data_IF_190726018543
#
_entry.id   IF_190726018543
#
_cell.length_a   1.000
_cell.length_b   1.000
_cell.length_c   1.000
_cell.angle_alpha   90.00
_cell.angle_beta   90.00
_cell.angle_gamma   90.00
#
_symmetry.space_group_name_H-M   'P 1'
#
loop_
_entity.id
_entity.type
_entity.pdbx_description
1 polymer ?
#
# COMPACT_ATOMS: atom_id res chain seq x y z
N UNK A 1 16.78 -23.82 -9.66
CA UNK A 1 16.57 -22.47 -9.14
C UNK A 1 16.73 -22.19 -7.92
N UNK A 2 17.77 -20.94 -7.36
CA UNK A 2 17.93 -20.68 -6.19
C UNK A 2 17.04 -20.60 -5.32
N UNK A 3 15.79 -20.66 -4.26
CA UNK A 3 15.01 -19.28 -4.19
C UNK A 3 15.88 -18.56 -3.43
N UNK A 4 15.25 -17.33 -4.10
CA UNK A 4 15.72 -16.03 -4.08
C UNK A 4 15.14 -15.89 -2.09
N UNK A 5 15.53 -15.83 -0.73
CA UNK A 5 14.84 -15.59 0.56
C UNK A 5 14.53 -14.03 0.30
N UNK A 6 12.85 -14.05 -0.17
CA UNK A 6 12.04 -13.49 -0.17
C UNK A 6 11.81 -12.93 1.00
N UNK A 7 11.33 -11.82 1.71
CA UNK A 7 10.89 -11.54 2.78
C UNK A 7 9.53 -11.41 2.83
N UNK A 8 8.63 -12.03 3.71
CA UNK A 8 6.96 -12.18 3.72
C UNK A 8 6.56 -10.67 3.49
N UNK A 9 7.02 -9.41 4.02
CA UNK A 9 6.74 -8.14 3.41
C UNK A 9 6.83 -8.09 1.92
N UNK A 10 7.57 -8.72 1.35
CA UNK A 10 8.28 -8.44 0.15
C UNK A 10 7.24 -9.38 -1.01
N UNK A 11 6.72 -10.55 -0.15
CA UNK A 11 5.95 -11.99 -0.64
C UNK A 11 4.48 -11.26 -0.48
N UNK A 12 3.73 -10.31 0.13
CA UNK A 12 2.57 -9.54 0.37
C UNK A 12 2.29 -8.24 -0.25
N UNK A 13 3.16 -7.80 -0.85
CA UNK A 13 3.88 -6.84 -1.52
C UNK A 13 3.81 -7.04 -3.07
N UNK A 14 4.07 -8.16 -3.59
CA UNK A 14 3.77 -8.75 -4.39
C UNK A 14 2.96 -9.72 -5.20
N UNK A 15 1.82 -10.14 -3.84
CA UNK A 15 0.47 -10.43 -4.15
C UNK A 15 -0.35 -9.14 -4.81
N UNK A 16 -0.36 -8.17 -4.02
CA UNK A 16 -0.94 -6.54 -4.48
C UNK A 16 -1.03 -6.29 -5.84
N UNK A 17 -2.12 -5.82 -6.26
CA UNK A 17 -2.49 -5.98 -7.93
C UNK A 17 -1.91 -4.41 -8.00
N UNK A 18 -0.82 -3.95 -8.40
CA UNK A 18 -0.21 -2.88 -8.87
C UNK A 18 -0.81 -2.08 -9.98
N UNK A 19 -1.19 -2.85 -11.29
CA UNK A 19 -2.02 -2.20 -11.92
C UNK A 19 -3.27 -1.81 -11.82
N UNK A 20 -3.84 -2.57 -10.92
CA UNK A 20 -5.09 -1.85 -10.29
C UNK A 20 -5.00 -0.40 -9.56
N UNK A 21 -3.72 -0.37 -8.88
CA UNK A 21 -3.46 0.60 -7.96
C UNK A 21 -3.30 1.91 -9.06
N UNK A 22 -2.70 1.71 -9.70
CA UNK A 22 -2.03 3.21 -10.87
C UNK A 22 -3.28 3.01 -11.61
N UNK A 23 -4.17 2.22 -11.61
CA UNK A 23 -5.33 2.74 -12.34
C UNK A 23 -6.28 3.56 -12.02
N UNK A 24 -6.71 3.07 -10.56
CA UNK A 24 -7.26 4.63 -10.12
C UNK A 24 -6.43 5.15 -9.69
N UNK A 25 -5.34 5.57 -9.25
CA UNK A 25 -4.62 6.67 -8.90
C UNK A 25 -4.56 7.75 -10.34
N UNK A 26 -4.74 6.84 -11.49
CA UNK A 26 -5.08 8.00 -12.88
C UNK A 26 -6.16 8.60 -12.52
N UNK A 27 -7.17 8.35 -12.14
CA UNK A 27 -8.29 9.23 -11.46
C UNK A 27 -7.96 10.65 -10.70
N UNK A 28 -7.10 10.45 -9.50
CA UNK A 28 -7.20 11.24 -8.70
C UNK A 28 -6.25 12.56 -8.59
N UNK A 29 -4.95 11.72 -9.73
CA UNK A 29 -3.87 12.72 -9.59
C UNK A 29 -3.30 11.98 -11.05
N UNK A 30 -2.52 13.30 -11.90
CA UNK A 30 -1.28 12.88 -12.64
C UNK A 30 0.46 12.93 -12.07
N UNK A 31 0.86 11.96 -12.01
CA UNK A 31 2.53 12.18 -11.64
C UNK A 31 2.97 13.25 -12.75
N UNK A 32 3.74 14.28 -12.03
CA UNK A 32 4.43 14.80 -12.97
C UNK A 32 5.79 14.14 -13.34
N UNK A 33 6.34 15.07 -13.99
CA UNK A 33 6.95 13.65 -15.01
C UNK A 33 8.32 13.51 -14.71
N UNK A 34 8.64 14.80 -13.39
CA UNK A 34 9.78 14.85 -11.75
C UNK A 34 9.34 14.16 -10.74
N UNK A 35 8.44 13.57 -10.73
CA UNK A 35 8.54 12.79 -9.60
C UNK A 35 8.84 11.89 -8.71
N UNK A 36 10.02 11.72 -8.28
CA UNK A 36 10.68 11.29 -7.58
C UNK A 36 9.99 9.32 -6.92
N UNK A 37 8.64 9.61 -6.35
CA UNK A 37 8.01 8.31 -5.93
C UNK A 37 6.70 8.43 -6.64
N UNK A 38 6.26 7.37 -6.34
CA UNK A 38 4.96 6.94 -7.31
C UNK A 38 3.65 6.87 -5.88
N UNK A 39 2.51 6.61 -6.16
CA UNK A 39 1.56 6.05 -5.59
C UNK A 39 1.53 4.64 -4.76
N UNK A 40 2.43 4.00 -5.49
CA UNK A 40 3.07 2.55 -5.33
C UNK A 40 3.48 2.39 -3.93
N UNK A 41 5.07 3.11 -4.53
CA UNK A 41 5.76 3.13 -2.89
C UNK A 41 5.49 3.72 -2.27
N UNK A 42 4.15 4.95 -1.63
CA UNK A 42 3.66 5.44 -0.94
C UNK A 42 2.96 4.33 -0.31
N UNK A 43 1.89 3.26 -1.16
CA UNK A 43 1.57 2.46 -0.30
C UNK A 43 1.74 1.17 0.19
N UNK A 44 3.44 0.74 -0.27
CA UNK A 44 3.73 -0.25 0.53
C UNK A 44 4.30 0.49 1.66
N UNK A 45 5.07 1.88 1.88
CA UNK A 45 5.06 2.65 3.19
C UNK A 45 4.28 2.64 4.24
N UNK A 46 3.07 2.78 3.65
CA UNK A 46 1.57 2.64 4.57
C UNK A 46 1.39 1.15 5.17
N UNK A 47 1.33 0.12 4.23
CA UNK A 47 1.43 -1.37 4.47
C UNK A 47 2.52 -1.69 5.50
N UNK A 48 3.98 -0.90 5.03
CA UNK A 48 4.62 -1.68 6.25
C UNK A 48 4.56 -0.90 7.60
N UNK A 49 4.07 0.58 7.61
CA UNK A 49 3.83 0.74 8.89
C UNK A 49 2.64 0.69 9.71
N UNK A 50 1.49 -0.34 9.06
CA UNK A 50 0.56 -1.15 9.66
C UNK A 50 1.25 -2.28 10.43
N UNK A 51 1.98 -3.17 9.39
CA UNK A 51 2.32 -4.43 9.70
C UNK A 51 3.64 -4.49 10.42
N UNK A 52 4.33 -3.49 10.76
CA UNK A 52 5.75 -3.50 11.48
C UNK A 52 5.48 -2.61 12.85
N UNK A 53 3.87 -1.95 13.16
CA UNK A 53 3.94 -1.09 14.08
C UNK A 53 4.71 -0.10 14.33
N UNK A 54 4.55 0.99 12.99
CA UNK A 54 5.21 2.40 13.23
C UNK A 54 4.73 3.28 13.65
N UNK A 55 5.09 3.57 14.73
CA UNK A 55 4.35 5.09 15.31
C UNK A 55 4.60 6.14 15.07
N UNK A 56 5.75 6.59 13.87
CA UNK A 56 6.32 7.66 13.72
C UNK A 56 6.99 7.75 11.77
N UNK A 57 6.90 8.75 11.38
CA UNK A 57 7.53 8.15 9.89
C UNK A 57 8.91 8.28 9.57
N UNK A 58 9.47 7.89 10.60
CA UNK A 58 11.58 8.57 11.02
C UNK A 58 11.17 6.87 10.77
N UNK A 59 10.14 6.07 11.50
CA UNK A 59 10.35 4.50 11.88
C UNK A 59 10.24 4.06 10.52
N UNK A 60 8.99 4.03 9.75
CA UNK A 60 8.53 4.08 8.37
C UNK A 60 10.03 4.07 7.44
N UNK A 61 10.64 5.19 7.67
CA UNK A 61 11.93 5.81 6.68
C UNK A 61 13.01 4.49 6.78
N UNK A 62 12.97 4.27 8.21
CA UNK A 62 14.32 3.53 8.56
C UNK A 62 13.86 1.60 8.41
N UNK A 63 13.22 1.39 8.75
CA UNK A 63 12.69 0.27 8.70
C UNK A 63 12.28 0.42 6.82
N UNK A 64 11.79 0.67 6.17
CA UNK A 64 12.03 0.51 4.83
C UNK A 64 13.22 0.45 3.78
N UNK A 65 14.15 1.26 4.64
CA UNK A 65 15.70 0.97 3.87
C UNK A 65 16.33 -0.28 4.65
N UNK A 66 16.09 -0.59 5.65
CA UNK A 66 16.80 -2.00 5.83
C UNK A 66 15.64 -3.25 5.07
N UNK A 67 14.09 -3.07 4.80
CA UNK A 67 13.92 -4.14 3.98
C UNK A 67 14.18 -3.90 2.63
N UNK A 68 14.86 -2.96 2.27
CA UNK A 68 14.60 -2.69 0.66
C UNK A 68 15.67 -2.98 -0.15
N UNK A 69 16.63 -4.35 0.05
CA UNK A 69 16.95 -5.15 -0.52
C UNK A 69 15.64 -6.17 -1.01
N UNK A 70 15.06 -6.84 -0.33
CA UNK A 70 13.96 -7.33 -0.80
C UNK A 70 13.18 -7.11 -1.48
N UNK A 71 12.92 -5.43 -1.35
CA UNK A 71 11.58 -4.75 -1.91
C UNK A 71 11.96 -4.84 -3.26
N UNK A 72 12.86 -4.49 -3.58
CA UNK A 72 13.45 -3.74 -5.19
C UNK A 72 13.17 -5.50 -6.01
N UNK A 73 13.43 -6.56 -5.63
CA UNK A 73 12.93 -7.68 -6.08
C UNK A 73 11.74 -8.54 -6.22
N UNK A 74 11.21 -8.28 -5.13
CA UNK A 74 10.07 -8.67 -4.79
C UNK A 74 8.18 -7.62 -4.94
N UNK A 75 9.21 -6.52 -5.09
CA UNK A 75 7.40 -5.48 -4.73
C UNK A 75 7.95 -4.27 -5.78
N UNK A 76 8.90 -4.17 -6.30
CA UNK A 76 9.00 -3.10 -7.59
C UNK A 76 8.84 -1.50 -6.74
N UNK A 77 8.95 -1.71 -5.40
CA UNK A 77 8.88 -0.40 -4.63
C UNK A 77 10.50 0.33 -4.28
N UNK A 78 10.48 1.75 -4.04
CA UNK A 78 11.19 2.17 -3.45
C UNK A 78 11.28 3.11 -1.95
N UNK A 79 12.17 2.65 -1.21
CA UNK A 79 11.99 3.50 0.11
C UNK A 79 11.55 4.97 0.12
N UNK A 80 10.48 5.48 0.65
CA UNK A 80 10.32 6.93 1.12
C UNK A 80 10.87 7.36 1.88
N UNK A 81 11.63 8.64 1.53
CA UNK A 81 12.43 9.57 2.40
C UNK A 81 11.01 10.00 3.61
N UNK A 82 11.06 10.35 4.91
CA UNK A 82 10.55 10.96 5.72
C UNK A 82 9.38 12.00 5.20
N UNK A 83 10.08 12.44 4.42
CA UNK A 83 9.74 14.25 3.89
C UNK A 83 9.11 13.93 2.89
N UNK A 84 8.93 13.23 1.78
CA UNK A 84 8.40 12.74 0.69
C UNK A 84 7.01 11.77 0.94
N UNK A 85 6.81 11.07 2.26
CA UNK A 85 5.90 10.09 2.45
C UNK A 85 5.33 11.70 3.23
N UNK A 86 5.24 12.44 4.20
CA UNK A 86 4.76 13.41 4.58
C UNK A 86 3.79 14.19 4.03
N UNK A 87 4.51 14.88 2.36
CA UNK A 87 3.75 15.32 1.58
C UNK A 87 3.06 14.23 0.74
N UNK A 88 2.74 13.12 0.84
CA UNK A 88 2.12 12.38 -0.70
C UNK A 88 1.06 11.99 0.74
N UNK A 89 1.14 11.98 1.82
CA UNK A 89 0.50 11.66 2.86
C UNK A 89 -0.68 12.96 2.74
N UNK A 90 -0.14 14.32 2.85
CA UNK A 90 -1.04 15.64 3.14
C UNK A 90 -1.53 15.70 1.28
N UNK A 91 -1.54 15.20 0.51
CA UNK A 91 -1.58 15.86 -0.68
C UNK A 91 -2.48 14.77 -1.56
N UNK A 92 -2.16 13.65 -1.51
CA UNK A 92 -2.54 12.69 -2.17
C UNK A 92 -4.32 12.29 -1.58
N UNK A 93 -5.45 12.46 -2.85
CA UNK A 93 -6.53 11.84 -1.92
C UNK A 93 -6.78 10.80 -1.40
N UNK A 94 -7.14 10.43 -0.16
CA UNK A 94 -7.19 9.14 0.82
C UNK A 94 -8.57 7.63 0.20
N UNK A 95 -8.89 8.62 -0.91
CA UNK A 95 -9.78 7.71 -2.01
C UNK A 95 -9.37 6.66 -2.43
N UNK A 96 -7.81 6.76 -2.82
CA UNK A 96 -6.78 6.08 -4.16
C UNK A 96 -6.82 4.38 -3.21
N UNK A 97 -6.33 4.73 -2.03
CA UNK A 97 -6.04 3.41 -1.10
C UNK A 97 -7.91 2.96 -0.91
N UNK A 98 -8.48 3.71 -0.28
CA UNK A 98 -9.89 3.27 0.00
C UNK A 98 -10.44 2.42 -1.39
N UNK A 99 -10.47 3.02 -2.68
CA UNK A 99 -11.49 1.72 -4.00
C UNK A 99 -10.01 1.52 -3.64
N UNK A 100 -8.69 1.23 -3.88
CA UNK A 100 -7.56 -0.13 -4.05
C UNK A 100 -8.31 -1.14 -3.22
N UNK A 101 -8.48 -0.56 -2.04
CA UNK A 101 -8.72 -2.09 -0.87
C UNK A 101 -9.99 -2.75 -1.14
N UNK A 102 -11.23 -1.93 -1.07
CA UNK A 102 -12.27 -2.54 -2.24
C UNK A 102 -12.23 -3.57 -3.86
N UNK A 103 -11.17 -3.08 -4.46
CA UNK A 103 -10.68 -3.42 -5.75
C UNK A 103 -9.91 -5.01 -5.43
N UNK A 104 -9.10 -5.15 -4.03
CA UNK A 104 -8.21 -5.76 -3.73
C UNK A 104 -9.03 -6.93 -3.07
N UNK A 105 -10.73 -6.41 -2.58
CA UNK A 105 -10.78 -7.55 -1.64
C UNK A 105 -11.67 -8.23 -2.86
N UNK A 106 -12.43 -7.51 -3.77
CA UNK A 106 -12.99 -7.96 -4.27
C UNK A 106 -12.70 -9.39 -5.60
N UNK A 107 -10.83 -8.70 -5.97
CA UNK A 107 -9.45 -9.98 -6.23
C UNK A 107 -9.27 -10.66 -5.49
N UNK A 108 -9.88 -10.86 -3.99
CA UNK A 108 -9.60 -12.47 -3.67
C UNK A 108 -10.92 -12.89 -3.06
N UNK A 109 -11.90 -12.31 -3.67
CA UNK A 109 -13.01 -12.60 -2.90
C UNK A 109 -13.38 -14.18 -3.37
N UNK A 110 -13.05 -14.79 -4.25
CA UNK A 110 -13.29 -15.99 -4.44
C UNK A 110 -12.37 -17.06 -4.40
N UNK A 111 -11.27 -16.18 -4.57
CA UNK A 111 -9.68 -17.04 -3.63
C UNK A 111 -10.19 -17.51 -2.02
N UNK A 112 -10.32 -16.80 -1.17
CA UNK A 112 -10.91 -16.39 0.27
C UNK A 112 -12.44 -16.95 0.45
N UNK A 113 -13.29 -17.62 -0.38
CA UNK A 113 -14.63 -17.81 -0.20
C UNK A 113 -15.14 -16.43 0.60
N UNK A 114 -14.67 -15.39 0.26
CA UNK A 114 -15.75 -14.72 0.91
C UNK A 114 -16.88 -14.07 0.40
N UNK A 115 -17.72 -13.91 1.34
CA UNK A 115 -19.44 -13.60 1.32
C UNK A 115 -19.49 -12.42 2.20
N UNK A 116 -19.61 -11.27 1.21
CA UNK A 116 -19.99 -9.74 1.81
C UNK A 116 -21.44 -9.83 1.82
N UNK A 117 -21.85 -9.38 2.89
CA UNK A 117 -23.43 -8.79 3.61
C UNK A 117 -23.35 -7.44 2.28
N UNK A 118 -24.44 -7.05 2.21
CA UNK A 118 -24.72 -6.18 1.28
C UNK A 118 -24.53 -4.65 2.38
N UNK A 119 -23.95 -3.52 1.20
CA UNK A 119 -23.53 -2.04 2.37
C UNK A 119 -24.86 -2.08 2.96
N UNK A 120 -24.11 -1.25 4.78
CA UNK A 120 -25.11 -1.09 5.30
C UNK A 120 -25.63 0.21 5.36
N UNK A 121 -27.23 0.18 5.44
CA UNK A 121 -27.94 1.13 4.85
C UNK A 121 -27.62 3.07 5.46
N UNK A 122 -27.17 2.10 7.18
CA UNK A 122 -26.88 3.15 7.85
C UNK A 122 -25.66 3.31 8.65
N UNK A 123 -24.90 4.47 8.67
CA UNK A 123 -23.28 4.70 9.65
C UNK A 123 -23.40 3.72 10.59
N UNK A 124 -22.82 2.66 10.20
CA UNK A 124 -22.56 1.47 11.52
C UNK A 124 -21.12 2.86 12.04
N UNK A 125 -21.48 2.98 13.47
CA UNK A 125 -20.43 3.35 14.32
C UNK A 125 -20.12 2.46 15.03
N UNK A 126 -18.59 2.32 14.47
CA UNK A 126 -17.63 0.65 15.69
C UNK A 126 -16.98 1.71 16.89
N UNK A 127 -17.86 1.50 18.00
CA UNK A 127 -16.85 1.22 19.07
C UNK A 127 -15.57 0.79 19.23
N UNK A 128 -14.40 1.47 18.60
CA UNK A 128 -13.23 1.02 18.75
C UNK A 128 -13.07 1.62 20.50
N UNK A 129 -11.83 0.95 20.85
CA UNK A 129 -11.78 1.11 22.64
C UNK A 129 -10.20 1.86 22.22
#
# INVERSE_FOLDING_TARGET
>A
MKKATTTLFAQLVGMMPRSILEGIAAQFYKPGNASKFTVWDQLVALVFCHIGGCDSLREIEDGLYSALGSLNHAGGAQALKRTSLAYANARRDYRIFEQFYFKLLEHYADLFNLCFSSKYDKPVYAIDS
#
